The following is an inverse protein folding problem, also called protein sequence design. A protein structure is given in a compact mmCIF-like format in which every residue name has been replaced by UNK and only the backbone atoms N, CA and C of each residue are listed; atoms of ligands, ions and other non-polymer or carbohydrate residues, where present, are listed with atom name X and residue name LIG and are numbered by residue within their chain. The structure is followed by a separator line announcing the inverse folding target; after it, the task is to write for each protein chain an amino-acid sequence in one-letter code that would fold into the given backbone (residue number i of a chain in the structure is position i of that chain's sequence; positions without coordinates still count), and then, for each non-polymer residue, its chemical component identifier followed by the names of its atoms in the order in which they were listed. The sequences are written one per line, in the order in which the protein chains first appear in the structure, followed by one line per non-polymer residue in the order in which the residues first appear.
data_IF_123375683503
#
_entry.id   IF_123375683503
#
_cell.length_a   1.000
_cell.length_b   1.000
_cell.length_c   1.000
_cell.angle_alpha   90.00
_cell.angle_beta   90.00
_cell.angle_gamma   90.00
#
_symmetry.space_group_name_H-M   'P 1'
#
loop_
_entity.id
_entity.type
_entity.pdbx_description
1 polymer ?
#
# COMPACT_ATOMS: atom_id res chain seq x y z
N UNK A 1 -28.03 -14.49 -20.39
CA UNK A 1 -27.26 -13.59 -20.40
C UNK A 1 -26.01 -14.55 -19.87
N UNK A 2 -25.01 -13.93 -20.71
CA UNK A 2 -23.25 -15.04 -21.05
C UNK A 2 -23.23 -14.13 -19.95
N UNK A 3 -22.33 -14.97 -18.74
CA UNK A 3 -21.11 -14.36 -17.65
C UNK A 3 -20.09 -13.14 -18.44
N UNK A 4 -19.74 -11.98 -18.25
CA UNK A 4 -18.92 -11.26 -19.02
C UNK A 4 -17.98 -11.48 -18.81
N UNK A 5 -16.87 -11.69 -19.45
CA UNK A 5 -15.40 -12.11 -19.31
C UNK A 5 -14.47 -11.24 -18.35
N UNK A 6 -14.18 -12.29 -17.81
CA UNK A 6 -12.90 -11.74 -16.83
C UNK A 6 -12.16 -10.49 -17.25
N UNK A 7 -11.88 -9.16 -16.96
CA UNK A 7 -10.94 -8.56 -17.42
C UNK A 7 -9.58 -8.91 -17.72
N UNK A 8 -9.07 -8.57 -18.86
CA UNK A 8 -7.77 -9.00 -19.11
C UNK A 8 -6.75 -8.75 -18.33
N UNK A 9 -5.77 -9.71 -17.78
CA UNK A 9 -5.12 -9.44 -16.61
C UNK A 9 -4.07 -8.80 -17.07
N UNK A 10 -3.68 -7.51 -16.33
CA UNK A 10 -2.51 -6.80 -17.21
C UNK A 10 -1.38 -7.11 -17.16
N UNK A 11 -0.41 -7.02 -18.48
CA UNK A 11 0.97 -7.41 -18.16
C UNK A 11 1.78 -7.77 -16.95
N UNK A 12 2.07 -8.81 -16.90
CA UNK A 12 2.68 -8.97 -15.52
C UNK A 12 3.86 -8.40 -15.52
N UNK A 13 4.08 -6.98 -14.66
CA UNK A 13 5.49 -6.35 -14.19
C UNK A 13 6.50 -7.33 -13.94
N UNK A 14 7.62 -6.78 -14.76
CA UNK A 14 9.18 -7.75 -14.11
C UNK A 14 9.08 -7.89 -12.69
N UNK A 15 9.06 -8.89 -11.83
CA UNK A 15 9.53 -9.13 -10.61
C UNK A 15 10.94 -9.32 -10.17
N UNK A 16 11.42 -8.47 -9.79
CA UNK A 16 12.94 -8.44 -9.10
C UNK A 16 12.97 -8.30 -7.43
N UNK A 17 14.12 -8.99 -6.91
CA UNK A 17 14.64 -8.77 -5.53
C UNK A 17 15.83 -7.73 -5.72
N UNK A 18 15.64 -6.55 -4.57
CA UNK A 18 15.95 -5.65 -4.19
C UNK A 18 16.47 -5.12 -2.54
N UNK A 19 17.67 -5.91 -2.10
CA UNK A 19 18.15 -5.31 -0.88
C UNK A 19 17.72 -4.20 -0.06
N UNK A 20 17.68 -4.14 0.92
CA UNK A 20 17.38 -2.48 1.60
C UNK A 20 18.99 -2.24 1.83
N UNK A 21 18.90 -0.95 2.04
CA UNK A 21 20.43 -0.50 2.37
C UNK A 21 20.48 -0.56 3.25
N UNK A 22 21.88 -0.21 4.27
CA UNK A 22 21.84 -0.60 6.22
C UNK A 22 21.06 0.38 6.88
N UNK A 23 20.56 1.75 6.63
CA UNK A 23 19.79 2.65 7.39
C UNK A 23 18.52 1.80 7.48
N UNK A 24 17.78 1.10 6.40
CA UNK A 24 16.56 0.51 6.58
C UNK A 24 16.78 -0.73 7.24
N UNK A 25 17.56 -1.53 6.95
CA UNK A 25 18.07 -2.65 7.89
C UNK A 25 17.47 -2.78 9.38
N UNK A 26 18.51 -1.51 9.72
CA UNK A 26 18.57 -0.78 10.86
C UNK A 26 17.42 -0.82 11.63
N UNK A 27 16.32 0.10 10.75
CA UNK A 27 15.03 0.46 11.20
C UNK A 27 14.11 -0.28 11.58
N UNK A 28 13.99 -1.24 10.25
CA UNK A 28 13.41 -2.75 9.98
C UNK A 28 13.90 -3.73 11.91
N UNK A 29 15.27 -3.69 11.76
CA UNK A 29 15.38 -4.80 13.22
C UNK A 29 14.77 -3.88 14.71
N UNK A 30 14.79 -2.09 14.70
CA UNK A 30 14.56 -1.87 15.85
C UNK A 30 13.34 -1.87 16.18
N UNK A 31 12.36 -1.92 14.68
CA UNK A 31 10.28 -1.66 14.88
C UNK A 31 10.46 -3.78 15.38
N UNK A 32 10.99 -5.14 14.92
CA UNK A 32 10.68 -6.41 14.97
C UNK A 32 10.89 -6.47 16.61
N UNK A 33 11.79 -5.55 17.44
CA UNK A 33 12.34 -5.84 19.16
C UNK A 33 11.32 -5.00 19.99
N UNK A 34 10.39 -3.64 19.40
CA UNK A 34 9.27 -3.44 20.22
C UNK A 34 8.39 -4.36 20.78
N UNK A 35 7.36 -3.95 21.49
CA UNK A 35 6.31 -4.77 22.21
C UNK A 35 5.30 -5.56 21.50
N UNK A 36 5.12 -6.82 20.89
CA UNK A 36 4.34 -7.48 20.54
C UNK A 36 2.81 -6.90 20.39
N UNK A 37 2.40 -6.54 21.27
CA UNK A 37 1.04 -5.90 21.58
C UNK A 37 0.60 -4.60 21.06
N UNK A 38 1.76 -3.63 21.91
CA UNK A 38 2.39 -2.17 21.18
C UNK A 38 2.22 -2.01 19.74
N UNK A 39 3.02 -3.07 19.06
CA UNK A 39 2.76 -2.97 17.90
C UNK A 39 2.06 -3.29 16.94
N UNK A 40 0.98 -3.80 17.07
CA UNK A 40 -0.06 -4.22 16.10
C UNK A 40 -0.79 -2.88 16.08
N UNK A 41 -1.07 -1.98 17.14
CA UNK A 41 -2.49 -0.95 16.85
C UNK A 41 -1.38 -0.26 16.28
N UNK A 42 -0.21 -0.05 16.54
CA UNK A 42 0.64 1.15 16.17
C UNK A 42 1.11 1.04 14.27
N UNK A 43 1.46 -0.50 14.04
CA UNK A 43 1.26 -0.62 12.77
C UNK A 43 0.09 -0.24 11.98
N UNK A 44 -1.48 -0.71 12.40
CA UNK A 44 -2.47 -0.61 11.92
C UNK A 44 -2.66 0.85 11.30
N UNK A 45 -2.28 2.11 12.52
CA UNK A 45 -1.85 3.57 13.04
C UNK A 45 -1.69 4.05 11.56
N UNK A 46 -0.50 3.31 11.80
CA UNK A 46 0.51 3.89 10.35
C UNK A 46 0.08 3.62 8.91
N UNK A 47 -0.47 2.63 8.83
CA UNK A 47 -1.26 2.15 7.63
C UNK A 47 -2.30 3.12 6.81
N UNK A 48 -3.25 2.93 7.83
CA UNK A 48 -4.20 4.08 7.41
C UNK A 48 -3.98 5.55 7.67
N UNK A 49 -2.50 5.45 8.48
CA UNK A 49 -2.37 7.21 8.21
C UNK A 49 -1.44 7.33 6.36
N UNK A 50 -1.04 6.34 6.15
CA UNK A 50 -0.26 6.04 4.68
C UNK A 50 -1.50 6.36 3.81
N UNK A 51 -2.23 5.00 3.91
CA UNK A 51 -3.70 5.29 3.12
C UNK A 51 -4.42 6.97 2.97
N UNK A 52 -4.60 7.56 3.91
CA UNK A 52 -5.74 8.84 4.16
C UNK A 52 -4.29 9.93 3.36
N UNK A 53 -3.24 10.04 3.66
CA UNK A 53 -1.95 10.81 2.88
C UNK A 53 -2.28 10.41 1.78
N UNK A 54 -2.20 9.13 1.04
CA UNK A 54 -2.52 8.78 -0.21
C UNK A 54 -3.83 9.24 -1.01
N UNK A 55 -5.03 8.71 -0.25
CA UNK A 55 -6.17 9.19 -0.66
C UNK A 55 -6.54 11.36 -0.65
N UNK A 56 -6.38 11.47 0.38
CA UNK A 56 -6.00 13.02 0.66
C UNK A 56 -4.87 13.64 -0.89
N UNK A 57 -4.05 13.09 -1.27
CA UNK A 57 -3.39 14.00 -2.43
C UNK A 57 -4.21 13.88 -3.67
N UNK A 58 -5.31 12.79 -3.68
CA UNK A 58 -6.12 12.72 -5.09
C UNK A 58 -7.05 13.18 -4.76
N UNK A 59 -7.57 14.02 -3.95
CA UNK A 59 -8.77 15.28 -4.03
C UNK A 59 -8.83 15.86 -4.75
N UNK A 60 -7.46 16.77 -5.21
CA UNK A 60 -8.04 17.90 -6.43
C UNK A 60 -7.89 17.29 -7.93
N UNK A 61 -6.92 15.84 -8.10
CA UNK A 61 -7.04 15.50 -9.35
C UNK A 61 -8.24 14.77 -9.67
N UNK A 62 -9.20 14.01 -8.31
CA UNK A 62 -10.72 13.76 -8.68
C UNK A 62 -11.52 15.17 -8.48
N UNK A 63 -11.27 16.23 -8.09
CA UNK A 63 -12.24 17.82 -8.13
C UNK A 63 -12.33 18.28 -9.59
N UNK A 64 -10.84 17.84 -10.30
CA UNK A 64 -10.90 18.23 -11.52
C UNK A 64 -10.85 17.40 -12.63
N UNK A 65 -11.73 16.31 -12.55
CA UNK A 65 -11.93 15.28 -13.44
C UNK A 65 -10.80 14.07 -13.50
N UNK A 66 -9.63 14.12 -13.53
CA UNK A 66 -8.52 13.68 -13.44
C UNK A 66 -8.75 12.27 -13.51
N UNK A 67 -9.20 12.05 -12.46
CA UNK A 67 -9.59 10.68 -11.77
C UNK A 67 -11.42 10.24 -11.54
N UNK A 68 -11.65 9.37 -12.43
CA UNK A 68 -12.99 8.82 -12.34
C UNK A 68 -13.66 8.71 -11.17
N UNK A 69 -12.78 7.83 -10.33
CA UNK A 69 -13.21 7.00 -9.03
C UNK A 69 -13.03 8.24 -7.77
N UNK A 70 -14.08 7.94 -6.98
CA UNK A 70 -13.65 8.49 -5.43
C UNK A 70 -12.93 8.13 -4.70
N UNK A 71 -12.00 9.14 -4.00
CA UNK A 71 -10.73 8.13 -3.50
C UNK A 71 -11.90 7.50 -2.22
N UNK A 72 -11.34 6.31 -1.78
CA UNK A 72 -11.81 5.81 -0.23
C UNK A 72 -10.80 4.81 0.16
N UNK A 73 -10.59 4.27 1.06
CA UNK A 73 -9.73 3.28 1.93
C UNK A 73 -10.71 1.87 2.52
N UNK A 74 -10.19 1.02 2.25
CA UNK A 74 -11.21 -0.26 2.43
C UNK A 74 -10.15 -1.35 2.91
N UNK A 75 -10.77 -1.81 4.05
CA UNK A 75 -10.02 -2.99 4.88
C UNK A 75 -10.93 -4.94 4.65
N UNK A 76 -10.30 -5.17 4.51
CA UNK A 76 -10.49 -7.05 4.03
C UNK A 76 -10.01 -7.64 4.95
N UNK A 77 -11.04 -8.69 5.65
CA UNK A 77 -10.23 -9.80 5.85
C UNK A 77 -10.76 -11.23 5.39
N UNK A 78 -9.75 -11.80 5.68
CA UNK A 78 -10.00 -13.46 5.02
C UNK A 78 -9.13 -14.46 5.85
N UNK A 79 -9.74 -14.91 7.46
CA UNK A 79 -9.54 -15.54 8.45
C UNK A 79 -9.15 -16.85 7.53
N UNK A 80 -9.39 -17.41 6.72
CA UNK A 80 -9.47 -19.08 6.03
C UNK A 80 -7.65 -18.95 5.46
N UNK A 81 -7.40 -17.44 4.66
CA UNK A 81 -6.08 -17.35 4.36
C UNK A 81 -4.86 -17.03 5.25
N UNK A 82 -5.48 -16.41 6.60
CA UNK A 82 -5.08 -15.66 7.35
C UNK A 82 -4.46 -14.23 6.88
N UNK A 83 -5.39 -13.86 6.15
CA UNK A 83 -4.74 -12.57 5.63
C UNK A 83 -5.34 -11.32 6.10
N UNK A 84 -5.13 -9.70 5.94
CA UNK A 84 -4.92 -8.43 6.06
C UNK A 84 -5.09 -7.96 4.73
N UNK A 85 -5.98 -7.36 4.31
CA UNK A 85 -5.84 -6.54 3.21
C UNK A 85 -6.55 -4.72 3.47
N UNK A 86 -5.65 -3.67 3.73
CA UNK A 86 -6.21 -2.56 3.52
C UNK A 86 -5.55 -2.57 2.04
N UNK A 87 -6.84 -1.16 1.29
CA UNK A 87 -6.77 -1.36 -0.35
C UNK A 87 -6.87 0.25 0.37
N UNK A 88 -6.39 1.10 -0.77
CA UNK A 88 -6.88 2.21 -1.06
C UNK A 88 -6.56 2.57 -2.61
N UNK A 89 -7.69 3.58 -2.65
CA UNK A 89 -7.70 4.10 -3.85
C UNK A 89 -7.28 5.94 -4.26
N UNK A 90 -5.94 5.84 -3.34
CA UNK A 90 -5.09 7.28 -3.87
C UNK A 90 -4.42 6.91 -4.73
N UNK A 91 -3.57 8.52 -4.60
CA UNK A 91 -2.60 8.59 -5.94
C UNK A 91 -1.74 7.20 -6.52
N UNK A 92 -1.10 5.99 -5.29
CA UNK A 92 -0.43 5.03 -6.01
C UNK A 92 0.83 5.84 -5.41
N UNK A 93 1.62 4.42 -6.47
CA UNK A 93 3.10 4.88 -6.68
C UNK A 93 3.75 4.51 -8.06
N UNK A 94 4.28 5.13 -8.44
CA UNK A 94 5.22 4.62 -9.71
C UNK A 94 6.25 3.55 -9.47
N UNK A 95 6.56 2.66 -9.80
CA UNK A 95 7.39 1.81 -9.97
C UNK A 95 8.72 1.90 -8.84
N UNK A 96 9.53 3.01 -9.93
CA UNK A 96 10.42 3.84 -9.29
C UNK A 96 10.62 4.06 -7.73
N UNK A 97 9.29 5.10 -7.65
CA UNK A 97 8.54 5.64 -6.89
C UNK A 97 8.62 4.47 -5.51
N UNK A 98 8.03 3.27 -5.46
CA UNK A 98 7.77 2.04 -4.88
C UNK A 98 9.47 1.79 -4.29
N UNK A 99 10.47 1.56 -5.03
CA UNK A 99 11.73 1.08 -4.84
C UNK A 99 12.36 2.46 -4.14
N UNK A 100 11.99 3.17 -4.03
CA UNK A 100 13.05 4.53 -3.47
C UNK A 100 12.32 5.08 -2.06
N UNK A 101 10.68 4.46 -1.72
CA UNK A 101 10.20 4.77 -1.13
C UNK A 101 9.92 3.83 0.15
N UNK A 102 10.01 2.43 -0.43
CA UNK A 102 9.71 1.67 0.66
C UNK A 102 11.38 1.32 0.90
N UNK A 103 12.32 1.15 0.04
CA UNK A 103 13.46 0.28 -0.17
C UNK A 103 14.76 1.28 0.87
N UNK A 104 14.26 2.75 1.34
CA UNK A 104 15.33 3.47 1.57
C UNK A 104 14.46 4.52 3.17
N UNK A 105 15.39 4.17 4.30
CA UNK A 105 14.61 5.79 4.94
C UNK A 105 15.41 6.68 4.26
N UNK A 106 13.95 7.81 4.61
CA UNK A 106 14.37 9.17 3.99
C UNK A 106 15.65 9.65 5.27
#
# INVERSE_FOLDING_TARGET
ASVGDAPEALPRRPTGTFPFDDASRQALATIKHSDKNVDGEVFFAELFSNASNATQKCLVPYATGVFKDAPNIALHTDPDANTLVLEDAGCGMSYEGMASSLGTVP
#
